data_IF_485096170883
#
_entry.id   IF_485096170883
#
_cell.length_a   1.000
_cell.length_b   1.000
_cell.length_c   1.000
_cell.angle_alpha   90.00
_cell.angle_beta   90.00
_cell.angle_gamma   90.00
#
_symmetry.space_group_name_H-M   'P 1'
#
loop_
_entity.id
_entity.type
_entity.pdbx_description
1 polymer ?
#
# COMPACT_ATOMS: atom_id res chain seq x y z
N UNK A 1 1.77 -14.79 18.97
CA UNK A 1 1.32 -15.30 17.50
C UNK A 1 0.06 -14.65 17.38
N UNK A 2 0.63 -12.99 16.37
CA UNK A 2 -0.43 -12.30 16.22
C UNK A 2 -1.49 -12.93 14.75
N UNK A 3 -2.56 -13.27 14.60
CA UNK A 3 -3.15 -13.52 13.74
C UNK A 3 -3.05 -13.16 12.99
N UNK A 4 -2.33 -13.69 10.85
CA UNK A 4 -2.41 -13.25 10.11
C UNK A 4 -3.77 -12.95 9.43
N UNK A 5 -4.23 -12.04 10.11
CA UNK A 5 -5.97 -11.75 9.12
C UNK A 5 -5.81 -10.99 7.78
N UNK A 6 -6.19 -12.52 7.17
CA UNK A 6 -6.60 -12.17 5.69
C UNK A 6 -7.46 -11.02 5.66
N UNK A 7 -7.37 -9.76 5.71
CA UNK A 7 -7.99 -9.11 5.82
C UNK A 7 -7.06 -7.67 4.75
N UNK A 8 -7.95 -7.23 3.82
CA UNK A 8 -7.13 -6.36 2.99
C UNK A 8 -6.71 -4.79 4.47
N UNK A 9 -5.96 -4.45 4.32
CA UNK A 9 -5.38 -3.07 4.84
C UNK A 9 -6.24 -1.90 4.59
N UNK A 10 -6.96 -1.15 5.35
CA UNK A 10 -7.83 -0.11 5.55
C UNK A 10 -7.09 0.81 5.96
N UNK A 11 -7.62 1.96 5.18
CA UNK A 11 -7.21 3.41 5.55
C UNK A 11 -5.99 3.72 4.97
N UNK A 12 -4.93 4.94 5.65
CA UNK A 12 -3.88 5.23 4.96
C UNK A 12 -2.61 4.89 5.45
N UNK A 13 -1.54 4.65 5.16
CA UNK A 13 -0.41 3.74 5.06
C UNK A 13 0.62 4.52 4.34
N UNK A 14 1.84 5.11 5.49
CA UNK A 14 2.73 5.84 4.27
C UNK A 14 4.08 5.43 4.54
N UNK A 15 4.91 5.46 3.45
CA UNK A 15 5.94 4.35 3.29
C UNK A 15 7.50 5.15 4.16
N UNK A 16 7.84 3.96 4.80
CA UNK A 16 8.88 4.08 5.90
C UNK A 16 9.95 3.72 5.52
N UNK A 17 10.51 4.39 4.11
CA UNK A 17 11.66 4.06 3.54
C UNK A 17 12.83 3.37 4.51
N UNK A 18 13.09 3.76 5.98
CA UNK A 18 14.11 3.63 6.67
C UNK A 18 13.90 2.24 6.87
N UNK A 19 12.90 1.51 7.40
CA UNK A 19 12.51 0.28 7.79
C UNK A 19 12.68 -0.56 6.22
N UNK A 20 12.77 -0.22 5.28
CA UNK A 20 12.28 -1.19 4.23
C UNK A 20 13.96 -2.33 4.13
N UNK A 21 13.84 -3.37 3.54
CA UNK A 21 15.24 -4.33 3.33
C UNK A 21 14.30 -5.24 2.62
N UNK A 22 15.44 -6.13 2.07
CA UNK A 22 15.35 -7.42 1.18
C UNK A 22 14.08 -7.10 0.19
N UNK A 23 14.32 -6.10 -0.42
CA UNK A 23 13.17 -5.97 -1.35
C UNK A 23 11.98 -5.58 -1.33
N UNK A 24 11.33 -5.96 0.49
CA UNK A 24 9.93 -5.35 1.20
C UNK A 24 10.19 -4.09 1.39
N UNK A 25 8.92 -3.68 0.82
CA UNK A 25 8.51 -2.25 1.23
C UNK A 25 7.67 -1.94 2.65
N UNK A 26 7.92 -1.28 3.39
CA UNK A 26 7.88 -1.17 5.03
C UNK A 26 6.61 0.08 4.78
N UNK A 27 5.62 0.53 5.41
CA UNK A 27 4.53 0.82 5.34
C UNK A 27 4.14 1.17 6.66
N UNK A 28 3.95 2.58 7.43
CA UNK A 28 3.54 2.10 8.93
C UNK A 28 1.61 3.00 8.82
N UNK A 29 1.28 3.29 9.60
CA UNK A 29 -0.26 4.22 9.28
C UNK A 29 0.00 5.39 9.69
N UNK A 30 -0.30 6.10 8.57
CA UNK A 30 -0.04 7.41 8.39
C UNK A 30 -0.65 8.22 9.48
N UNK A 31 -1.59 7.89 10.51
CA UNK A 31 -2.51 8.80 11.38
C UNK A 31 -1.76 8.78 12.65
N UNK A 32 -1.37 7.30 13.01
CA UNK A 32 -0.88 7.20 14.78
C UNK A 32 0.98 7.00 14.65
N UNK A 33 1.78 6.78 13.11
CA UNK A 33 3.39 6.80 13.08
C UNK A 33 3.63 8.11 13.10
N UNK A 34 4.84 7.90 14.07
CA UNK A 34 5.79 9.61 14.16
C UNK A 34 6.57 9.34 12.58
N UNK A 35 6.37 9.38 11.86
CA UNK A 35 8.10 9.64 10.92
C UNK A 35 9.29 10.63 11.06
N UNK A 36 10.21 10.26 11.12
CA UNK A 36 11.11 10.90 11.43
C UNK A 36 11.39 11.85 10.27
N UNK A 37 11.83 12.81 10.27
CA UNK A 37 12.43 13.73 9.28
C UNK A 37 13.02 13.25 7.81
N UNK A 38 12.16 13.43 6.96
CA UNK A 38 12.32 12.97 5.68
C UNK A 38 13.19 14.03 4.76
N UNK A 39 14.20 13.45 3.51
CA UNK A 39 14.48 14.45 2.93
C UNK A 39 14.16 14.15 1.43
N UNK A 40 12.94 13.30 1.25
CA UNK A 40 12.16 12.85 -0.18
C UNK A 40 10.88 12.90 0.35
N UNK A 41 9.69 13.35 -0.29
CA UNK A 41 8.53 12.98 0.23
C UNK A 41 8.09 11.63 -0.08
N UNK A 42 7.18 11.21 1.01
CA UNK A 42 6.80 9.71 0.77
C UNK A 42 5.70 9.28 -0.04
N UNK A 43 5.81 7.78 -0.29
CA UNK A 43 4.80 7.42 -0.98
C UNK A 43 3.16 7.03 0.09
N UNK A 44 2.24 7.59 -0.29
CA UNK A 44 1.18 7.22 0.54
C UNK A 44 0.23 6.24 0.02
N UNK A 45 -0.14 5.16 0.32
CA UNK A 45 -1.07 4.36 -0.32
C UNK A 45 -2.68 4.07 0.49
N UNK A 46 -3.91 5.10 0.18
CA UNK A 46 -4.98 4.62 0.79
C UNK A 46 -5.75 3.64 0.35
N UNK A 47 -5.70 2.84 1.43
CA UNK A 47 -6.88 1.37 1.03
C UNK A 47 -8.31 1.84 1.11
N UNK A 48 -9.20 2.25 0.31
CA UNK A 48 -10.69 2.26 0.56
C UNK A 48 -11.33 0.86 0.97
N UNK A 49 -11.64 0.36 2.33
CA UNK A 49 -12.02 -0.89 2.85
C UNK A 49 -13.13 -1.27 1.72
N UNK A 50 -13.28 -2.37 0.86
CA UNK A 50 -14.39 -2.72 -0.27
C UNK A 50 -15.66 -3.28 0.79
N UNK A 51 -16.42 -2.09 0.63
CA UNK A 51 -17.75 -3.02 1.25
C UNK A 51 -18.27 -4.10 0.14
N UNK A 52 -17.75 -4.22 -1.34
CA UNK A 52 -18.31 -5.09 -2.26
C UNK A 52 -17.40 -5.95 -2.98
N UNK A 53 -16.07 -6.01 -1.91
CA UNK A 53 -15.04 -7.26 -2.14
C UNK A 53 -14.17 -6.95 -3.48
N UNK A 54 -13.92 -5.93 -3.87
CA UNK A 54 -13.35 -5.19 -4.40
C UNK A 54 -12.28 -3.97 -4.07
N UNK A 55 -11.45 -4.10 -3.08
CA UNK A 55 -10.18 -3.10 -2.95
C UNK A 55 -10.04 -1.93 -3.36
N UNK A 56 -9.99 -0.88 -3.75
CA UNK A 56 -9.31 0.32 -3.80
C UNK A 56 -8.16 0.81 -3.12
N UNK A 57 -6.99 1.32 -3.79
CA UNK A 57 -6.20 1.94 -3.63
C UNK A 57 -5.78 2.78 -4.21
N UNK A 58 -5.29 3.98 -3.45
CA UNK A 58 -5.39 5.34 -3.77
C UNK A 58 -3.50 5.39 -3.55
N UNK A 59 -2.58 5.62 -4.64
CA UNK A 59 -1.07 6.45 -4.49
C UNK A 59 -1.54 7.43 -4.17
N UNK A 60 -0.73 8.69 -3.26
CA UNK A 60 -0.09 9.63 -2.99
C UNK A 60 0.46 9.93 -3.36
N UNK A 61 1.73 10.68 -3.93
CA UNK A 61 3.30 10.96 -4.45
C UNK A 61 3.23 12.40 -4.57
N UNK A 62 4.41 13.09 -3.45
CA UNK A 62 4.65 14.42 -3.78
C UNK A 62 4.77 14.78 -5.31
N UNK A 63 4.23 15.63 -5.53
CA UNK A 63 4.49 16.67 -6.79
C UNK A 63 5.43 17.30 -7.00
N UNK A 64 5.74 17.80 -8.22
CA UNK A 64 6.56 18.91 -8.26
C UNK A 64 6.78 19.60 -7.47
N UNK A 65 5.95 19.99 -7.08
CA UNK A 65 5.58 21.71 -6.47
C UNK A 65 5.28 21.21 -4.41
N UNK A 66 5.65 19.79 -4.27
CA UNK A 66 5.91 19.40 -2.71
C UNK A 66 4.37 18.78 -2.26
N UNK A 67 3.55 18.98 -3.34
CA UNK A 67 2.10 18.86 -2.77
C UNK A 67 1.48 17.87 -3.23
N UNK A 68 1.23 17.16 -2.02
CA UNK A 68 0.80 15.96 -2.26
C UNK A 68 -0.55 15.91 -3.49
N UNK A 69 -0.34 14.68 -4.38
CA UNK A 69 -1.62 14.35 -5.52
C UNK A 69 -1.90 13.06 -5.55
N UNK A 70 -3.02 13.64 -5.57
CA UNK A 70 -3.96 11.76 -5.58
C UNK A 70 -3.49 11.32 -6.77
N UNK A 71 -3.29 9.95 -6.82
CA UNK A 71 -3.46 9.28 -8.62
C UNK A 71 -4.84 8.89 -8.38
N UNK A 72 -5.63 8.43 -9.57
CA UNK A 72 -6.27 7.69 -9.92
C UNK A 72 -6.56 6.22 -8.95
N UNK A 73 -7.34 6.14 -8.49
CA UNK A 73 -8.28 5.25 -7.32
C UNK A 73 -7.81 4.05 -8.85
N UNK A 74 -6.94 2.68 -7.96
CA UNK A 74 -7.00 1.56 -8.47
C UNK A 74 -7.52 0.51 -7.99
N UNK A 75 -8.05 -0.75 -8.50
CA UNK A 75 -8.50 -1.69 -8.19
C UNK A 75 -7.36 -2.51 -7.84
N UNK A 76 -7.76 -3.38 -6.78
CA UNK A 76 -7.22 -4.44 -6.36
C UNK A 76 -8.28 -5.66 -6.46
N UNK A 77 -7.47 -6.26 -7.94
CA UNK A 77 -8.08 -7.76 -8.58
C UNK A 77 -6.85 -8.33 -7.55
N UNK A 78 -7.61 -9.56 -6.61
CA UNK A 78 -6.92 -10.43 -6.34
C UNK A 78 -6.23 -11.87 -6.96
N UNK A 79 -5.22 -12.12 -7.21
CA UNK A 79 -4.78 -12.91 -8.20
C UNK A 79 -4.27 -13.96 -7.30
N UNK A 80 -4.84 -14.66 -5.96
CA UNK A 80 -4.30 -15.64 -5.03
C UNK A 80 -3.16 -15.84 -4.62
N UNK A 81 -2.81 -16.20 -3.10
CA UNK A 81 -1.59 -16.20 -2.73
C UNK A 81 -1.20 -14.80 -1.79
N UNK A 82 -1.98 -13.86 -1.40
CA UNK A 82 -1.68 -12.70 -1.12
C UNK A 82 -1.12 -11.52 -1.96
N UNK A 83 -1.48 -12.16 -3.60
CA UNK A 83 -0.79 -11.34 -5.11
C UNK A 83 -2.76 -10.41 -5.09
N UNK A 84 -2.00 -9.09 -5.49
CA UNK A 84 -2.89 -8.16 -6.00
C UNK A 84 -2.60 -7.81 -7.26
N UNK A 85 -2.90 -7.41 -8.68
CA UNK A 85 -3.09 -6.77 -9.50
C UNK A 85 -3.33 -5.46 -9.36
N UNK A 86 -2.95 -4.27 -9.34
CA UNK A 86 -3.04 -2.91 -9.21
C UNK A 86 -3.49 -2.63 -10.80
N UNK A 87 -4.37 -2.33 -11.38
CA UNK A 87 -4.88 -1.76 -12.52
C UNK A 87 -4.86 -2.86 -13.74
N UNK A 88 -5.08 -2.35 -14.95
CA UNK A 88 -5.24 -3.20 -16.23
C UNK A 88 -5.91 -4.75 -15.87
N UNK A 89 -5.60 -5.60 -16.43
CA UNK A 89 -6.80 -6.38 -16.42
C UNK A 89 -5.87 -7.63 -15.28
N UNK A 90 -6.39 -8.81 -14.53
CA UNK A 90 -5.83 -9.94 -14.25
C UNK A 90 -5.04 -10.47 -15.01
N UNK A 91 -4.75 -10.55 -16.51
CA UNK A 91 -4.45 -11.48 -17.58
C UNK A 91 -3.13 -10.59 -17.71
N UNK A 92 -3.25 -9.47 -17.59
CA UNK A 92 -2.35 -7.89 -18.11
C UNK A 92 -1.99 -7.28 -16.86
N UNK A 93 -1.88 -7.38 -15.84
CA UNK A 93 -1.71 -6.36 -14.71
C UNK A 93 -0.71 -5.43 -14.74
N UNK A 94 -1.20 -3.85 -14.95
CA UNK A 94 0.26 -2.89 -15.00
C UNK A 94 0.88 -2.65 -13.82
N UNK A 95 0.60 -3.19 -12.32
CA UNK A 95 1.73 -3.73 -11.74
C UNK A 95 1.07 -4.75 -10.50
N UNK A 96 2.08 -5.51 -10.41
CA UNK A 96 1.46 -6.53 -8.68
C UNK A 96 2.36 -6.33 -7.74
N UNK A 97 1.35 -5.97 -6.70
CA UNK A 97 1.58 -5.99 -5.50
C UNK A 97 1.47 -7.52 -4.44
N UNK A 98 2.20 -8.01 -3.86
CA UNK A 98 2.16 -8.73 -2.65
C UNK A 98 2.31 -8.83 -1.34
N UNK A 99 1.30 -8.37 -0.64
CA UNK A 99 1.15 -8.24 0.95
C UNK A 99 1.41 -9.24 1.49
N UNK A 100 2.91 -9.14 2.21
CA UNK A 100 3.38 -10.15 3.43
C UNK A 100 2.81 -9.96 4.25
N UNK A 101 2.59 -8.96 4.73
CA UNK A 101 1.81 -8.66 6.08
C UNK A 101 0.83 -7.65 6.52
N UNK A 102 -0.22 -7.99 6.92
CA UNK A 102 -1.18 -6.57 6.97
C UNK A 102 -1.45 -6.90 8.72
N UNK A 103 -0.55 -5.83 9.43
CA UNK A 103 -1.43 -5.61 10.87
C UNK A 103 -1.66 -4.64 11.12
N UNK A 104 -2.33 -3.89 12.35
CA UNK A 104 -2.86 -2.88 12.97
C UNK A 104 -1.70 -1.45 12.64
N UNK A 105 -0.49 -1.78 12.71
CA UNK A 105 0.30 -0.74 12.99
C UNK A 105 1.63 -1.20 12.23
N UNK A 106 1.27 -2.06 11.05
CA UNK A 106 2.76 -2.28 10.04
C UNK A 106 2.02 -2.93 8.95
N UNK A 107 2.64 -2.49 7.56
CA UNK A 107 1.81 -2.90 6.28
C UNK A 107 3.06 -3.76 5.21
N UNK A 108 3.46 -4.35 5.11
CA UNK A 108 4.75 -5.21 4.35
C UNK A 108 4.04 -5.25 3.12
N UNK A 109 4.84 -5.13 1.92
CA UNK A 109 4.86 -5.57 0.27
C UNK A 109 5.52 -5.62 0.05
N UNK A 110 5.73 -6.96 -1.23
CA UNK A 110 6.60 -6.94 -2.38
C UNK A 110 6.47 -6.45 -4.09
N UNK A 111 6.70 -6.04 -4.35
CA UNK A 111 6.38 -5.16 -5.73
C UNK A 111 7.13 -6.13 -6.88
N UNK A 112 6.43 -6.29 -8.00
CA UNK A 112 6.96 -7.36 -8.56
C UNK A 112 6.41 -6.30 -10.08
#
# INVERSE_FOLDING_TARGET
MHGMTRVLPSGSWTHSFEEDGAGIEVYRPTATFAFPPSRKGRKVLDFDAAANGVGMVTTMAPGPDDRPRAGPATALIPLGMNRYALGGTPEAPQAVIEIVEAAADILRLVRH
#
